data_IF_293177209453
#
_entry.id   IF_293177209453
#
_cell.length_a   1.000
_cell.length_b   1.000
_cell.length_c   1.000
_cell.angle_alpha   90.00
_cell.angle_beta   90.00
_cell.angle_gamma   90.00
#
_symmetry.space_group_name_H-M   'P 1'
#
loop_
_entity.id
_entity.type
_entity.pdbx_description
1 polymer ?
#
# COMPACT_ATOMS: atom_id res chain seq x y z
N UNK A 1 6.67 -5.73 17.45
CA UNK A 1 7.21 -5.98 17.99
C UNK A 1 7.00 -7.26 18.85
N UNK A 2 7.54 -8.39 19.38
CA UNK A 2 6.94 -9.00 20.31
C UNK A 2 7.27 -8.59 21.65
N UNK A 3 5.94 -8.67 22.43
CA UNK A 3 6.00 -8.25 23.81
C UNK A 3 5.85 -9.88 24.65
N UNK A 4 6.37 -10.30 25.01
CA UNK A 4 6.54 -11.90 25.53
C UNK A 4 5.42 -12.39 23.71
N UNK A 5 4.07 -13.33 24.41
CA UNK A 5 3.49 -13.96 23.14
C UNK A 5 2.62 -13.15 22.31
N UNK A 6 2.47 -11.91 22.34
CA UNK A 6 1.87 -11.48 21.89
C UNK A 6 3.03 -10.29 20.86
N UNK A 7 2.28 -10.46 19.64
CA UNK A 7 2.94 -9.63 18.34
C UNK A 7 2.08 -8.23 18.75
N UNK A 8 2.49 -6.86 18.77
CA UNK A 8 2.50 -5.83 19.03
C UNK A 8 2.54 -4.83 18.11
N UNK A 9 1.93 -4.22 17.32
CA UNK A 9 2.10 -2.97 16.13
C UNK A 9 2.95 -1.56 17.10
N UNK A 10 4.55 -1.74 16.53
CA UNK A 10 4.99 -0.55 16.64
C UNK A 10 5.23 0.09 15.81
N UNK A 11 4.96 1.29 15.48
CA UNK A 11 4.79 2.20 14.87
C UNK A 11 6.27 3.17 14.67
N UNK A 12 7.06 3.25 13.29
CA UNK A 12 8.40 3.17 13.18
C UNK A 12 8.18 4.05 12.22
N UNK A 13 9.03 5.18 11.90
CA UNK A 13 9.38 5.98 10.80
C UNK A 13 10.42 5.76 10.06
N UNK A 14 9.49 5.32 8.61
CA UNK A 14 10.55 4.58 7.48
C UNK A 14 11.48 5.66 6.74
N UNK A 15 12.25 5.20 6.47
CA UNK A 15 13.29 5.79 5.34
C UNK A 15 12.77 6.23 4.18
N UNK A 16 13.65 6.84 3.15
CA UNK A 16 12.97 7.20 1.92
C UNK A 16 12.49 6.31 1.00
N UNK A 17 13.93 5.15 1.06
CA UNK A 17 14.03 4.32 0.41
C UNK A 17 13.16 3.33 0.35
N UNK A 18 12.61 2.91 1.90
CA UNK A 18 11.91 2.12 2.30
C UNK A 18 10.32 2.41 1.73
N UNK A 19 9.75 3.74 2.06
CA UNK A 19 8.61 4.34 1.09
C UNK A 19 8.21 3.92 0.13
N UNK A 20 9.88 4.63 -0.64
CA UNK A 20 9.57 3.88 -1.99
C UNK A 20 8.63 3.00 -2.66
N UNK A 21 9.60 1.90 -2.02
CA UNK A 21 9.88 0.33 -2.07
C UNK A 21 8.25 -0.39 -1.58
N UNK A 22 7.99 0.47 -0.27
CA UNK A 22 6.54 0.16 -0.25
C UNK A 22 5.33 0.45 -0.74
N UNK A 23 5.18 1.67 -1.60
CA UNK A 23 4.43 2.30 -2.63
C UNK A 23 4.83 1.61 -3.85
N UNK A 24 5.37 1.04 -4.26
CA UNK A 24 5.11 0.59 -5.56
C UNK A 24 4.98 -0.94 -5.78
N UNK A 25 5.37 -1.58 -4.59
CA UNK A 25 4.54 -2.93 -3.53
C UNK A 25 3.34 -2.73 -3.81
N UNK A 26 2.44 -1.74 -3.35
CA UNK A 26 1.31 -1.52 -2.94
C UNK A 26 0.61 -1.39 -4.59
N UNK A 27 1.68 -0.55 -5.36
CA UNK A 27 0.30 -0.36 -6.39
C UNK A 27 0.92 -1.58 -7.37
N UNK A 28 1.44 -2.50 -7.38
CA UNK A 28 1.74 -3.98 -8.29
C UNK A 28 0.89 -4.55 -7.43
N UNK A 29 0.51 -4.55 -6.61
CA UNK A 29 -0.59 -5.68 -5.21
C UNK A 29 -2.04 -4.97 -5.70
N UNK A 30 -2.24 -3.69 -5.86
CA UNK A 30 -3.45 -3.02 -6.92
C UNK A 30 -3.68 -3.73 -8.20
N UNK A 31 -2.81 -3.14 -8.69
CA UNK A 31 -2.86 -3.80 -10.23
C UNK A 31 -3.15 -5.12 -10.28
N UNK A 32 -2.57 -6.33 -9.18
CA UNK A 32 -2.49 -7.48 -9.40
C UNK A 32 -3.99 -8.11 -8.85
N UNK A 33 -4.63 -7.80 -7.98
CA UNK A 33 -6.05 -7.99 -7.33
C UNK A 33 -7.23 -7.30 -8.46
N UNK A 34 -6.75 -6.79 -9.33
CA UNK A 34 -7.89 -6.44 -10.32
C UNK A 34 -8.24 -7.47 -11.57
N UNK A 35 -8.18 -9.11 -11.19
CA UNK A 35 -8.60 -10.43 -11.93
C UNK A 35 -9.69 -10.46 -12.39
N UNK A 36 -10.32 -9.18 -12.86
CA UNK A 36 -11.69 -9.50 -13.28
C UNK A 36 -11.95 -8.83 -14.37
N UNK A 37 -10.45 -7.62 -14.90
CA UNK A 37 -9.93 -7.77 -16.26
C UNK A 37 -9.68 -8.63 -17.10
N UNK A 38 -9.97 -9.09 -17.87
CA UNK A 38 -9.83 -9.53 -19.53
C UNK A 38 -7.90 -9.36 -19.63
N UNK A 39 -7.59 -7.89 -19.20
CA UNK A 39 -6.65 -7.01 -19.83
C UNK A 39 -5.57 -7.39 -19.32
N UNK A 40 -4.22 -7.53 -20.16
CA UNK A 40 -3.14 -7.53 -19.92
C UNK A 40 -2.65 -6.87 -19.01
N UNK A 41 -1.27 -7.23 -18.04
CA UNK A 41 -0.76 -6.47 -16.42
C UNK A 41 0.09 -5.40 -16.65
N UNK A 42 0.48 -5.25 -18.29
CA UNK A 42 0.86 -4.21 -18.87
C UNK A 42 -0.21 -2.88 -18.49
N UNK A 43 -1.67 -3.26 -19.11
CA UNK A 43 -2.03 -2.21 -18.92
C UNK A 43 -3.29 -2.17 -17.62
N UNK A 44 -3.29 -2.93 -17.03
CA UNK A 44 -4.07 -2.74 -15.31
C UNK A 44 -2.83 -1.70 -14.74
N UNK A 45 -1.35 -2.47 -14.82
CA UNK A 45 -0.57 -1.25 -14.24
C UNK A 45 -0.70 -0.06 -14.54
N UNK A 46 -0.65 0.22 -15.82
CA UNK A 46 -0.71 1.83 -16.85
C UNK A 46 -2.28 2.76 -16.42
N UNK A 47 -2.95 1.56 -16.18
CA UNK A 47 -4.49 2.12 -15.43
C UNK A 47 -4.49 2.84 -14.13
N UNK A 48 -3.69 2.37 -13.21
CA UNK A 48 -3.53 2.58 -12.00
C UNK A 48 -2.43 3.38 -11.77
N UNK A 49 -1.61 3.55 -12.53
CA UNK A 49 -0.38 4.60 -12.16
C UNK A 49 -1.50 6.12 -12.65
N UNK A 50 -2.05 5.56 -14.01
CA UNK A 50 -3.13 7.04 -14.04
C UNK A 50 -4.36 7.67 -12.62
N UNK A 51 -4.99 6.41 -12.37
CA UNK A 51 -5.38 6.55 -11.30
C UNK A 51 -4.77 7.03 -9.91
N UNK A 52 -3.11 6.98 -9.93
CA UNK A 52 -2.79 7.10 -8.67
C UNK A 52 -2.47 8.89 -9.03
N UNK A 53 -2.10 9.53 -10.11
CA UNK A 53 -1.43 10.46 -10.50
C UNK A 53 -3.09 11.15 -10.01
N UNK A 54 -4.39 10.60 -10.61
CA UNK A 54 -5.73 10.99 -10.21
C UNK A 54 -5.97 11.73 -8.85
N UNK A 55 -5.01 10.49 -7.84
CA UNK A 55 -5.57 10.64 -6.80
C UNK A 55 -6.80 9.46 -5.84
N UNK A 56 -7.14 9.22 -7.11
CA UNK A 56 -8.01 7.95 -6.90
C UNK A 56 -7.76 6.55 -6.60
N UNK A 57 -6.46 6.25 -6.93
CA UNK A 57 -5.94 5.09 -6.46
C UNK A 57 -6.46 4.34 -5.33
N UNK A 58 -6.34 3.29 -4.44
CA UNK A 58 -7.23 2.21 -3.82
C UNK A 58 -6.01 2.14 -2.87
N UNK A 59 -4.67 2.42 -3.70
CA UNK A 59 -3.50 2.63 -2.76
C UNK A 59 -3.04 4.00 -1.68
N UNK A 60 -4.00 4.65 -1.76
CA UNK A 60 -4.21 5.68 -0.84
C UNK A 60 -4.57 5.56 -0.06
N UNK A 61 -6.09 4.76 0.49
CA UNK A 61 -7.15 4.30 1.45
C UNK A 61 -5.92 3.01 2.04
N UNK A 62 -4.90 2.44 1.28
CA UNK A 62 -4.38 1.43 2.41
C UNK A 62 -3.23 1.96 3.32
N UNK A 63 -2.87 3.46 2.27
CA UNK A 63 -1.74 4.33 3.12
C UNK A 63 -2.67 4.97 4.52
N UNK A 64 -3.94 5.72 4.19
CA UNK A 64 -4.35 5.87 6.01
C UNK A 64 -4.87 5.01 6.35
N UNK A 65 -5.01 3.62 6.09
CA UNK A 65 -5.32 2.66 7.04
C UNK A 65 -4.11 2.25 8.10
N UNK A 66 -2.61 2.87 7.37
CA UNK A 66 -1.39 2.00 7.97
C UNK A 66 -1.25 3.27 9.41
N UNK A 67 -1.90 4.65 8.27
CA UNK A 67 -1.56 5.72 9.40
C UNK A 67 -2.35 5.55 10.65
N UNK A 68 -3.43 4.85 10.22
CA UNK A 68 -4.86 5.28 11.29
C UNK A 68 -4.11 3.87 12.52
N UNK A 69 -3.82 2.98 11.92
CA UNK A 69 -3.28 1.78 13.18
C UNK A 69 -2.08 2.47 13.50
N UNK A 70 -1.28 2.97 12.87
CA UNK A 70 0.10 3.65 13.48
C UNK A 70 -0.39 4.74 14.55
N UNK A 71 -1.57 5.61 14.14
CA UNK A 71 -2.15 6.63 15.33
C UNK A 71 -2.70 5.55 16.69
N UNK A 72 -3.12 4.68 16.26
CA UNK A 72 -4.00 4.11 17.59
C UNK A 72 -2.82 3.51 18.45
N UNK A 73 -1.76 2.86 17.72
CA UNK A 73 -0.49 2.32 18.58
C UNK A 73 0.56 2.96 18.95
N UNK A 74 0.28 4.57 18.73
CA UNK A 74 1.14 5.33 19.44
C UNK A 74 1.84 5.33 20.97
#
# INVERSE_FOLDING_TARGET
>A
MKKGPKNVYTPRALNTRQRTRIGIQNLIATAERSRGSQAKFSDRIAREILLTLEEKSEVFKRVEEVHKLAALHR
#
